data_IF_207451883470
#
_entry.id   IF_207451883470
#
_cell.length_a   1.000
_cell.length_b   1.000
_cell.length_c   1.000
_cell.angle_alpha   90.00
_cell.angle_beta   90.00
_cell.angle_gamma   90.00
#
_symmetry.space_group_name_H-M   'P 1'
#
loop_
_entity.id
_entity.type
_entity.pdbx_description
1 polymer ?
#
# COMPACT_ATOMS: atom_id res chain seq x y z
N UNK A 1 15.54 10.36 0.60
CA UNK A 1 16.79 10.77 -0.27
C UNK A 1 18.21 10.69 0.60
N UNK A 2 19.43 9.90 0.07
CA UNK A 2 20.32 9.35 0.44
C UNK A 2 21.58 10.62 -0.10
N UNK A 3 22.43 10.81 0.91
CA UNK A 3 23.24 11.45 0.45
C UNK A 3 24.73 10.55 0.41
N UNK A 4 25.52 10.58 -0.52
CA UNK A 4 26.33 10.04 -0.31
C UNK A 4 28.27 10.67 -0.03
N UNK A 5 28.68 10.42 0.76
CA UNK A 5 29.77 11.58 1.21
C UNK A 5 31.32 10.93 0.57
N UNK A 6 32.24 11.52 0.39
CA UNK A 6 33.95 11.61 0.08
C UNK A 6 34.65 10.81 1.91
N UNK A 7 35.34 10.17 1.84
CA UNK A 7 36.66 9.94 3.41
C UNK A 7 36.38 11.52 4.12
N UNK A 8 36.40 12.61 3.19
CA UNK A 8 37.20 14.18 4.13
C UNK A 8 35.25 14.49 4.53
N UNK A 9 34.04 13.62 4.23
CA UNK A 9 32.35 14.03 4.74
C UNK A 9 32.36 14.93 3.80
N UNK A 10 33.10 15.63 2.45
CA UNK A 10 32.66 16.47 1.48
C UNK A 10 31.71 15.65 0.76
N UNK A 11 30.16 16.32 0.42
CA UNK A 11 29.00 15.61 -0.14
C UNK A 11 29.68 15.32 -1.86
N UNK A 12 29.52 13.88 -2.07
CA UNK A 12 29.95 13.51 -3.59
C UNK A 12 29.05 13.14 -4.51
N UNK A 13 27.68 13.07 -3.73
CA UNK A 13 26.34 12.74 -4.78
C UNK A 13 25.20 12.38 -4.32
N UNK A 14 23.92 13.02 -4.79
CA UNK A 14 22.71 12.67 -3.96
C UNK A 14 21.84 11.66 -4.81
N UNK A 15 21.24 10.92 -4.15
CA UNK A 15 20.05 9.83 -4.70
C UNK A 15 18.68 9.93 -4.18
N UNK A 16 17.71 10.28 -4.88
CA UNK A 16 16.77 10.15 -4.71
C UNK A 16 16.04 8.99 -5.04
N UNK A 17 15.19 8.27 -3.74
CA UNK A 17 15.18 7.21 -3.51
C UNK A 17 13.49 7.45 -3.87
N UNK A 18 13.02 6.47 -4.63
CA UNK A 18 11.67 6.74 -5.22
C UNK A 18 10.82 5.32 -4.90
N UNK A 19 9.28 4.70 -4.05
CA UNK A 19 8.93 3.64 -4.20
C UNK A 19 8.02 3.60 -5.45
N UNK A 20 7.94 2.88 -6.08
CA UNK A 20 6.77 2.91 -7.04
C UNK A 20 5.95 1.61 -6.67
N UNK A 21 4.22 2.16 -6.51
CA UNK A 21 3.33 0.23 -6.07
C UNK A 21 2.28 0.75 -7.87
N UNK A 22 2.04 1.81 -8.12
CA UNK A 22 1.47 1.96 -9.06
C UNK A 22 1.91 3.22 -10.48
N UNK A 23 0.90 3.10 -11.59
CA UNK A 23 1.40 4.46 -12.32
C UNK A 23 1.15 5.99 -11.72
N UNK A 24 1.47 6.66 -11.39
CA UNK A 24 1.18 7.94 -11.29
C UNK A 24 2.08 9.22 -12.65
N UNK A 25 1.09 9.61 -12.50
CA UNK A 25 1.41 10.70 -14.33
C UNK A 25 2.00 11.90 -13.73
N UNK A 26 1.26 12.27 -12.27
CA UNK A 26 2.07 13.56 -12.05
C UNK A 26 3.27 13.45 -11.24
N UNK A 27 4.30 12.76 -11.57
CA UNK A 27 5.28 12.42 -11.03
C UNK A 27 6.25 12.40 -11.83
N UNK A 28 5.62 12.52 -13.33
CA UNK A 28 6.68 12.94 -14.63
C UNK A 28 6.62 14.62 -14.42
N UNK A 29 5.87 15.09 -13.88
CA UNK A 29 5.96 16.32 -13.50
C UNK A 29 7.16 16.65 -12.40
N UNK A 30 6.75 16.17 -11.19
CA UNK A 30 7.53 16.22 -9.84
C UNK A 30 9.01 15.37 -10.14
N UNK A 31 9.03 14.69 -10.35
CA UNK A 31 10.49 14.36 -10.13
C UNK A 31 11.45 15.23 -11.26
N UNK A 32 11.77 15.59 -12.24
CA UNK A 32 12.63 16.65 -12.45
C UNK A 32 12.68 18.05 -11.58
N UNK A 33 11.67 18.45 -11.29
CA UNK A 33 11.57 19.57 -9.91
C UNK A 33 12.50 18.93 -8.71
N UNK A 34 12.54 18.15 -8.33
CA UNK A 34 12.66 17.11 -6.86
C UNK A 34 14.45 16.97 -7.69
N UNK A 35 14.93 16.47 -8.61
CA UNK A 35 16.32 16.02 -8.89
C UNK A 35 17.21 17.73 -9.06
N UNK A 36 16.22 18.63 -9.86
CA UNK A 36 16.80 19.87 -9.94
C UNK A 36 17.12 20.48 -8.45
N UNK A 37 16.12 20.64 -7.69
CA UNK A 37 16.03 21.31 -6.49
C UNK A 37 17.08 20.79 -6.06
N UNK A 38 17.08 19.00 -5.44
CA UNK A 38 18.11 18.45 -4.69
C UNK A 38 19.42 18.92 -5.09
N UNK A 39 19.69 18.83 -6.59
CA UNK A 39 20.81 19.25 -7.48
C UNK A 39 21.81 20.95 -6.95
N UNK A 40 20.59 22.00 -6.75
CA UNK A 40 20.87 22.99 -6.67
C UNK A 40 20.82 23.23 -5.31
N UNK A 41 20.55 22.36 -4.01
CA UNK A 41 20.83 22.82 -2.36
C UNK A 41 22.05 21.88 -2.08
N UNK A 42 22.73 20.93 -2.95
CA UNK A 42 23.60 20.17 -2.14
C UNK A 42 25.06 20.53 -3.51
N UNK A 43 24.68 21.26 -4.54
CA UNK A 43 25.89 21.12 -5.02
C UNK A 43 26.67 20.06 -5.78
N UNK A 44 25.48 19.38 -6.19
CA UNK A 44 26.02 18.07 -6.70
C UNK A 44 25.33 17.15 -7.50
N UNK A 45 26.01 15.86 -8.11
CA UNK A 45 25.24 15.70 -9.36
C UNK A 45 24.25 14.26 -8.01
N UNK A 46 23.21 15.10 -8.71
CA UNK A 46 22.15 13.95 -8.43
C UNK A 46 21.03 13.05 -9.16
N UNK A 47 20.90 11.85 -8.94
CA UNK A 47 20.50 10.49 -9.16
C UNK A 47 18.84 10.36 -9.02
N UNK A 48 17.88 10.33 -9.71
CA UNK A 48 16.88 9.61 -9.24
C UNK A 48 16.66 8.17 -9.62
N UNK A 49 16.90 7.36 -8.49
CA UNK A 49 16.22 6.19 -8.46
C UNK A 49 15.05 5.53 -8.00
N UNK A 50 14.42 5.19 -8.72
CA UNK A 50 13.25 4.28 -8.59
C UNK A 50 13.01 2.88 -8.42
N UNK A 51 12.56 2.18 -7.88
CA UNK A 51 12.24 1.07 -6.88
C UNK A 51 10.91 0.83 -7.12
N UNK A 52 10.76 -0.54 -7.90
CA UNK A 52 9.14 -1.21 -8.55
C UNK A 52 9.47 -2.88 -8.13
N UNK A 53 8.52 -3.35 -7.55
CA UNK A 53 8.62 -5.16 -8.17
C UNK A 53 7.76 -5.30 -8.78
N UNK A 54 6.93 -4.31 -10.15
CA UNK A 54 6.27 -4.62 -10.75
C UNK A 54 7.19 -4.19 -12.18
N UNK A 55 7.34 -5.13 -13.20
CA UNK A 55 7.89 -4.94 -14.59
C UNK A 55 7.30 -3.93 -15.53
N UNK A 56 5.70 -3.84 -15.65
CA UNK A 56 4.99 -2.83 -16.09
C UNK A 56 5.41 -1.13 -15.58
N UNK A 57 5.22 -1.33 -14.04
CA UNK A 57 5.68 -0.05 -13.25
C UNK A 57 6.98 0.28 -13.96
N UNK A 58 8.18 -0.66 -14.02
CA UNK A 58 9.64 -0.21 -14.41
C UNK A 58 9.54 0.27 -15.72
N UNK A 59 8.91 -0.28 -16.32
CA UNK A 59 8.91 0.35 -17.60
C UNK A 59 8.29 1.53 -17.74
N UNK A 60 7.35 1.84 -17.59
CA UNK A 60 7.02 3.29 -17.47
C UNK A 60 7.79 3.77 -16.86
N UNK A 61 8.02 4.20 -15.60
CA UNK A 61 9.00 4.73 -15.30
C UNK A 61 10.55 5.31 -16.12
N UNK A 62 11.01 4.21 -17.00
CA UNK A 62 12.23 3.73 -17.56
C UNK A 62 12.05 5.08 -18.76
N UNK A 63 10.69 5.47 -18.92
CA UNK A 63 10.28 6.31 -20.16
C UNK A 63 10.77 7.67 -19.96
N UNK A 64 11.87 7.96 -20.66
CA UNK A 64 12.60 9.41 -21.07
C UNK A 64 10.92 10.74 -20.87
N UNK A 65 11.62 11.50 -19.81
CA UNK A 65 10.37 12.46 -19.29
C UNK A 65 11.06 14.00 -19.97
N UNK A 66 10.71 14.12 -21.02
CA UNK A 66 10.49 15.47 -21.22
C UNK A 66 10.14 16.80 -20.81
N UNK A 67 10.65 17.44 -20.37
CA UNK A 67 11.28 18.59 -19.42
C UNK A 67 10.39 20.05 -20.11
N UNK A 68 10.33 20.06 -21.45
CA UNK A 68 9.94 21.22 -22.38
C UNK A 68 10.71 22.24 -22.56
N UNK A 69 11.87 22.03 -22.20
CA UNK A 69 13.92 22.76 -22.98
C UNK A 69 14.55 21.77 -23.45
N UNK A 70 14.89 22.05 -24.54
CA UNK A 70 15.68 21.05 -25.72
C UNK A 70 16.99 20.75 -24.97
N UNK A 71 17.12 19.50 -25.51
CA UNK A 71 18.22 18.30 -24.77
C UNK A 71 17.88 18.54 -23.31
N UNK A 72 17.05 18.76 -22.47
CA UNK A 72 16.32 19.03 -20.87
C UNK A 72 15.60 17.29 -20.80
N UNK A 73 16.22 16.55 -20.95
CA UNK A 73 15.32 15.27 -20.91
C UNK A 73 16.14 13.98 -19.54
N UNK A 74 15.21 14.09 -18.49
CA UNK A 74 15.06 12.81 -17.51
C UNK A 74 15.16 11.86 -17.66
N UNK A 75 15.89 11.02 -17.54
CA UNK A 75 16.10 9.11 -17.55
C UNK A 75 16.02 8.59 -16.26
N UNK A 76 15.49 8.45 -15.22
CA UNK A 76 15.06 7.86 -13.96
C UNK A 76 15.52 6.89 -14.20
N UNK A 77 16.93 6.38 -13.44
CA UNK A 77 17.68 5.22 -13.00
C UNK A 77 16.13 4.12 -12.33
N UNK A 78 16.18 3.00 -12.49
CA UNK A 78 15.02 1.96 -12.14
C UNK A 78 15.54 0.68 -12.42
N UNK A 79 15.30 0.37 -10.62
CA UNK A 79 15.70 -0.75 -10.65
C UNK A 79 14.43 -1.76 -10.32
N UNK A 80 14.06 -3.00 -10.96
CA UNK A 80 12.62 -3.92 -10.22
C UNK A 80 13.54 -5.09 -10.18
N UNK A 81 12.49 -6.31 -10.00
CA UNK A 81 12.65 -7.36 -9.56
C UNK A 81 13.88 -8.14 -10.51
N UNK A 82 13.79 -7.82 -11.75
CA UNK A 82 15.08 -8.53 -13.19
C UNK A 82 16.12 -8.39 -12.71
N UNK A 83 16.05 -6.75 -12.46
CA UNK A 83 17.82 -6.41 -12.28
C UNK A 83 18.27 -7.02 -11.33
N UNK A 84 17.68 -7.20 -10.31
CA UNK A 84 18.52 -7.69 -8.87
C UNK A 84 19.52 -9.16 -9.07
N UNK A 85 20.79 -9.34 -8.50
CA UNK A 85 21.14 -10.14 -8.47
C UNK A 85 20.75 -11.39 -7.95
N UNK A 86 20.77 -12.24 -8.40
CA UNK A 86 20.61 -13.76 -7.07
C UNK A 86 21.79 -14.59 -6.20
N UNK A 87 21.59 -13.95 -5.05
CA UNK A 87 22.90 -14.00 -4.00
C UNK A 87 22.23 -15.12 -3.02
N UNK A 88 22.84 -15.80 -3.91
CA UNK A 88 23.15 -17.25 -2.93
C UNK A 88 24.46 -17.64 -1.74
N UNK A 89 25.53 -16.84 -1.85
CA UNK A 89 26.36 -17.08 -1.02
C UNK A 89 25.95 -15.92 0.34
N UNK A 90 25.73 -16.68 1.85
CA UNK A 90 25.66 -15.77 2.57
C UNK A 90 26.35 -14.71 3.06
N UNK A 91 27.86 -15.21 2.95
CA UNK A 91 28.99 -13.94 3.28
C UNK A 91 28.54 -12.46 2.09
N UNK A 92 28.53 -13.04 1.18
CA UNK A 92 27.98 -12.15 0.19
C UNK A 92 26.75 -11.04 1.00
N UNK A 93 26.12 -12.01 0.92
CA UNK A 93 24.68 -10.87 1.70
C UNK A 93 24.92 -10.43 2.60
N UNK A 94 25.76 -10.64 3.44
CA UNK A 94 26.11 -10.09 4.80
C UNK A 94 26.64 -8.69 5.24
N UNK A 95 27.74 -8.30 3.38
CA UNK A 95 28.27 -7.15 3.33
C UNK A 95 27.18 -6.09 2.76
N UNK A 96 25.76 -6.56 2.00
CA UNK A 96 24.54 -5.73 2.01
C UNK A 96 23.40 -6.41 2.12
N UNK A 97 22.76 -6.54 3.47
CA UNK A 97 21.65 -7.50 4.09
C UNK A 97 20.42 -6.71 3.05
N UNK A 98 20.18 -5.70 2.95
CA UNK A 98 19.49 -5.08 2.19
C UNK A 98 19.09 -5.71 0.70
N UNK A 99 20.35 -5.74 0.46
CA UNK A 99 20.50 -6.05 -1.09
C UNK A 99 19.92 -7.83 -1.17
N UNK A 100 20.31 -8.52 -0.08
CA UNK A 100 19.97 -9.83 -0.20
C UNK A 100 18.26 -10.18 0.06
N UNK A 101 18.17 -9.50 1.10
CA UNK A 101 16.59 -9.28 1.29
C UNK A 101 15.44 -9.05 0.00
N UNK A 102 15.88 -8.22 -0.57
CA UNK A 102 15.65 -7.69 -1.91
C UNK A 102 15.80 -8.66 -2.92
N UNK A 103 16.82 -9.42 -3.16
CA UNK A 103 17.32 -10.69 -4.02
C UNK A 103 16.19 -11.93 -3.61
N UNK A 104 16.17 -11.62 -2.16
CA UNK A 104 15.09 -13.01 -1.73
C UNK A 104 13.85 -12.60 -2.51
N UNK A 105 13.29 -11.89 -2.18
CA UNK A 105 11.77 -10.99 -2.60
C UNK A 105 11.98 -11.37 -4.17
N UNK A 106 12.60 -10.83 -4.76
CA UNK A 106 12.79 -10.83 -6.43
C UNK A 106 12.74 -12.59 -6.94
N UNK A 107 13.36 -13.19 -6.82
CA UNK A 107 14.03 -14.33 -7.35
C UNK A 107 12.88 -15.40 -6.84
N UNK A 108 12.53 -15.46 -5.18
CA UNK A 108 11.77 -16.59 -4.95
C UNK A 108 11.61 -17.42 -4.89
N UNK A 109 13.23 -17.93 -4.57
CA UNK A 109 14.16 -19.19 -4.68
C UNK A 109 14.27 -19.93 -3.25
N UNK A 110 14.22 -20.76 -3.18
CA UNK A 110 14.56 -21.33 -1.94
C UNK A 110 16.10 -21.45 -1.21
N UNK A 111 17.10 -21.18 -2.14
CA UNK A 111 18.58 -21.04 -2.22
C UNK A 111 19.10 -19.56 -1.67
N UNK A 112 18.32 -18.70 -2.10
CA UNK A 112 18.38 -17.31 -2.37
C UNK A 112 17.66 -16.75 -1.01
N UNK A 113 17.01 -17.20 -0.25
CA UNK A 113 15.86 -17.15 0.34
C UNK A 113 16.68 -17.28 2.04
N UNK A 114 17.32 -18.79 1.65
CA UNK A 114 17.85 -19.44 2.55
C UNK A 114 18.93 -18.48 2.80
N UNK A 115 19.90 -18.16 1.75
CA UNK A 115 21.02 -17.36 1.74
C UNK A 115 20.92 -15.81 2.62
N UNK A 116 19.52 -15.52 2.31
CA UNK A 116 19.18 -13.91 2.79
C UNK A 116 19.09 -13.98 4.30
N UNK A 117 17.61 -15.07 4.82
CA UNK A 117 18.02 -15.31 6.18
C UNK A 117 19.15 -15.61 7.30
N UNK A 118 20.02 -16.52 6.31
CA UNK A 118 21.13 -16.52 6.59
C UNK A 118 21.98 -15.29 6.65
N UNK A 119 21.74 -14.35 5.83
CA UNK A 119 22.91 -13.37 6.23
C UNK A 119 22.09 -12.12 7.42
N UNK A 120 20.71 -11.88 7.23
CA UNK A 120 20.38 -10.90 7.96
C UNK A 120 20.48 -11.62 9.31
N UNK A 121 20.68 -12.71 9.89
CA UNK A 121 20.61 -13.50 11.17
C UNK A 121 21.67 -13.09 12.36
N UNK A 122 22.76 -12.08 12.33
CA UNK A 122 23.36 -10.90 13.16
C UNK A 122 23.24 -9.90 13.23
N UNK A 123 21.94 -9.39 12.36
CA UNK A 123 21.25 -7.64 12.59
C UNK A 123 20.71 -7.73 13.88
N UNK A 124 20.93 -6.55 14.33
CA UNK A 124 19.98 -6.08 15.36
C UNK A 124 18.73 -7.20 15.46
N UNK A 125 17.71 -7.41 16.62
CA UNK A 125 16.52 -8.35 16.23
C UNK A 125 15.79 -7.58 15.77
N UNK A 126 15.28 -5.96 15.57
CA UNK A 126 14.30 -5.26 14.81
C UNK A 126 14.52 -5.12 14.06
N UNK A 127 15.37 -5.00 13.05
CA UNK A 127 16.14 -5.37 12.15
C UNK A 127 15.80 -6.25 10.93
N UNK A 128 16.44 -7.38 11.84
CA UNK A 128 16.31 -8.85 11.34
C UNK A 128 14.75 -9.67 11.16
N UNK A 129 14.14 -9.07 12.47
CA UNK A 129 12.46 -9.26 12.09
C UNK A 129 12.16 -8.82 10.87
N UNK A 130 12.00 -7.48 10.62
CA UNK A 130 11.63 -6.71 9.75
C UNK A 130 12.01 -7.79 8.51
N UNK A 131 13.32 -7.63 8.68
CA UNK A 131 13.79 -8.46 6.95
C UNK A 131 13.35 -10.04 6.38
N UNK A 132 13.27 -10.77 8.09
CA UNK A 132 12.55 -11.54 7.85
C UNK A 132 10.60 -11.73 7.19
N UNK A 133 10.39 -10.90 7.96
CA UNK A 133 8.87 -10.39 7.72
C UNK A 133 8.37 -10.67 6.14
N UNK A 134 9.87 -9.55 5.71
CA UNK A 134 9.58 -8.94 4.47
C UNK A 134 9.89 -10.10 3.24
N UNK A 135 11.04 -10.81 3.60
CA UNK A 135 11.07 -12.10 2.79
C UNK A 135 10.24 -13.29 2.63
N UNK A 136 9.62 -13.46 3.85
CA UNK A 136 8.44 -14.50 3.99
C UNK A 136 6.78 -14.21 3.47
N UNK A 137 6.81 -12.96 3.14
CA UNK A 137 5.59 -12.28 3.05
C UNK A 137 5.52 -12.03 0.99
N UNK A 138 6.91 -12.46 0.62
CA UNK A 138 7.11 -12.53 -0.95
C UNK A 138 6.79 -14.11 -1.40
N UNK A 139 7.07 -14.46 -0.48
CA UNK A 139 7.23 -16.10 -0.66
C UNK A 139 6.28 -17.24 -1.29
N UNK A 140 6.31 -17.61 -2.51
CA UNK A 140 5.11 -18.72 -2.35
C UNK A 140 5.17 -19.34 -0.79
N UNK A 141 3.90 -20.03 -0.72
CA UNK A 141 3.49 -20.67 0.17
C UNK A 141 4.17 -21.79 0.71
N UNK A 142 4.68 -22.65 -0.55
CA UNK A 142 5.55 -23.94 -0.09
C UNK A 142 6.57 -23.47 0.00
N UNK A 143 7.57 -22.59 -0.11
CA UNK A 143 9.49 -21.95 -0.03
C UNK A 143 8.79 -22.03 1.12
N UNK A 144 7.83 -21.18 1.78
CA UNK A 144 7.70 -20.47 2.89
C UNK A 144 7.70 -21.27 4.31
N UNK A 145 6.78 -22.50 3.98
CA UNK A 145 6.89 -23.72 4.74
C UNK A 145 8.28 -24.16 4.77
N UNK A 146 8.78 -24.88 3.70
CA UNK A 146 10.16 -25.47 3.83
C UNK A 146 10.70 -24.65 4.82
N UNK A 147 11.03 -23.68 4.58
CA UNK A 147 12.28 -22.29 5.42
C UNK A 147 11.75 -22.38 7.03
N UNK A 148 10.32 -22.26 7.01
CA UNK A 148 9.52 -21.92 8.39
C UNK A 148 9.61 -23.79 9.08
N UNK A 149 9.82 -25.22 8.60
CA UNK A 149 10.36 -26.28 8.95
C UNK A 149 11.85 -26.76 9.88
N UNK A 150 12.71 -25.65 9.03
CA UNK A 150 14.34 -25.11 9.51
C UNK A 150 14.17 -24.11 10.51
N UNK A 151 13.33 -23.58 11.17
CA UNK A 151 13.58 -22.30 11.83
C UNK A 151 13.37 -23.03 13.11
N UNK A 152 13.80 -21.86 14.07
CA UNK A 152 13.92 -22.36 15.50
C UNK A 152 12.34 -21.57 16.02
N UNK A 153 11.83 -22.72 16.45
CA UNK A 153 10.16 -22.08 17.08
C UNK A 153 9.69 -20.87 17.09
N UNK A 154 10.85 -20.23 18.67
CA UNK A 154 10.56 -18.81 19.29
C UNK A 154 10.41 -17.43 17.70
N UNK A 155 11.14 -18.06 16.61
CA UNK A 155 11.27 -16.83 15.35
C UNK A 155 10.07 -17.09 14.58
N UNK A 156 9.37 -17.93 14.22
CA UNK A 156 8.43 -18.91 13.75
C UNK A 156 7.43 -17.83 14.60
N UNK A 157 7.03 -18.55 16.25
CA UNK A 157 5.70 -17.87 17.03
C UNK A 157 5.76 -16.49 17.19
N UNK A 158 6.88 -15.77 17.50
CA UNK A 158 7.01 -13.96 16.82
C UNK A 158 6.48 -13.60 15.86
N UNK A 159 6.89 -14.30 14.63
CA UNK A 159 6.24 -14.05 13.16
C UNK A 159 5.01 -13.73 13.20
N UNK A 160 4.03 -14.96 13.82
CA UNK A 160 2.52 -15.38 13.26
C UNK A 160 1.73 -14.25 14.75
N UNK A 161 2.62 -14.43 15.81
CA UNK A 161 1.76 -13.29 16.71
C UNK A 161 1.90 -11.98 16.16
N UNK A 162 2.50 -10.86 15.77
CA UNK A 162 2.47 -9.73 14.70
C UNK A 162 1.77 -9.66 13.59
N UNK A 163 1.56 -10.90 12.60
CA UNK A 163 1.09 -11.42 11.53
C UNK A 163 -0.46 -11.14 11.65
N UNK A 164 -1.03 -12.37 12.94
CA UNK A 164 -1.90 -11.97 13.42
C UNK A 164 -2.55 -11.01 14.29
N UNK A 165 -1.99 -10.29 14.52
CA UNK A 165 -2.92 -9.25 14.82
C UNK A 165 -2.40 -7.85 13.82
N UNK A 166 -1.63 -7.72 13.07
CA UNK A 166 -2.16 -6.80 12.15
C UNK A 166 -3.12 -7.11 10.95
N UNK A 167 -3.12 -8.42 10.70
CA UNK A 167 -4.42 -8.69 9.86
C UNK A 167 -5.98 -8.62 10.70
N UNK A 168 -5.53 -8.86 12.17
CA UNK A 168 -6.59 -8.63 13.14
C UNK A 168 -7.47 -7.29 13.43
N UNK A 169 -5.82 -6.71 13.05
CA UNK A 169 -6.54 -4.91 12.92
C UNK A 169 -6.78 -4.22 11.51
N UNK A 170 -6.30 -4.81 10.60
CA UNK A 170 -6.93 -4.77 9.20
C UNK A 170 -7.82 -4.67 9.24
N UNK A 171 -8.46 -6.26 9.32
CA UNK A 171 -10.07 -6.82 9.67
C UNK A 171 -10.83 -6.01 10.14
N UNK A 172 -10.78 -6.08 11.18
CA UNK A 172 -11.35 -5.25 12.75
C UNK A 172 -11.48 -3.80 12.27
N UNK A 173 -10.35 -3.21 11.68
CA UNK A 173 -11.07 -1.53 11.10
C UNK A 173 -11.09 -1.66 9.77
N UNK A 174 -11.47 -2.50 8.63
CA UNK A 174 -12.18 -2.54 7.40
C UNK A 174 -13.95 -2.54 8.41
N UNK A 175 -13.68 -3.83 9.22
CA UNK A 175 -15.53 -4.05 9.65
C UNK A 175 -16.45 -3.16 10.16
N UNK A 176 -15.33 -2.61 11.25
CA UNK A 176 -15.72 -1.31 12.08
C UNK A 176 -15.65 -0.24 11.30
N UNK A 177 -15.46 0.10 10.01
CA UNK A 177 -15.65 1.11 8.90
C UNK A 177 -16.37 0.84 8.42
N UNK A 178 -16.74 -0.72 7.77
CA UNK A 178 -17.98 -0.51 7.14
C UNK A 178 -19.54 -1.01 7.89
N UNK A 179 -19.38 -1.25 8.98
CA UNK A 179 -19.85 -1.11 9.97
C UNK A 179 -20.33 0.13 10.54
N UNK A 180 -19.72 0.73 10.90
CA UNK A 180 -19.98 2.71 11.17
C UNK A 180 -20.31 3.15 10.57
N UNK A 181 -19.43 2.92 9.15
CA UNK A 181 -20.15 3.97 7.87
C UNK A 181 -22.18 3.18 7.32
N UNK A 182 -22.13 2.19 7.46
CA UNK A 182 -23.34 1.44 7.48
C UNK A 182 -25.01 2.05 8.49
N UNK A 183 -24.29 2.52 9.89
CA UNK A 183 -24.85 2.85 11.00
C UNK A 183 -24.85 4.37 10.90
N UNK A 184 -23.70 4.86 9.73
CA UNK A 184 -24.15 6.50 10.06
C UNK A 184 -24.99 6.74 8.34
N UNK A 185 -24.97 6.14 7.39
CA UNK A 185 -25.51 5.90 6.81
C UNK A 185 -27.50 5.49 6.72
N UNK A 186 -27.52 4.82 7.96
CA UNK A 186 -29.01 4.50 8.47
C UNK A 186 -29.22 5.74 9.28
N UNK A 187 -28.15 6.40 9.78
CA UNK A 187 -28.90 7.37 10.85
C UNK A 187 -29.56 8.78 10.14
N UNK A 188 -28.34 8.83 9.14
CA UNK A 188 -28.86 9.93 7.95
C UNK A 188 -30.24 9.95 7.30
N UNK A 189 -30.35 8.62 6.93
CA UNK A 189 -31.55 7.67 6.52
C UNK A 189 -32.63 8.38 7.26
N UNK A 190 -32.89 8.29 8.57
CA UNK A 190 -33.91 8.38 9.71
C UNK A 190 -33.66 9.55 10.04
N UNK A 191 -32.75 10.48 9.81
CA UNK A 191 -32.74 12.12 10.25
C UNK A 191 -34.05 12.59 9.15
N UNK A 192 -33.33 12.48 7.79
CA UNK A 192 -33.77 12.87 6.45
C UNK A 192 -35.42 12.43 6.22
N UNK A 193 -35.51 11.13 6.51
CA UNK A 193 -36.90 10.66 6.54
C UNK A 193 -37.78 11.40 7.76
N UNK A 194 -37.62 11.45 8.72
CA UNK A 194 -38.14 12.55 9.92
C UNK A 194 -38.20 14.11 9.66
N UNK A 195 -37.34 14.57 8.57
CA UNK A 195 -37.44 15.82 8.14
C UNK A 195 -38.41 16.01 7.51
N UNK A 196 -38.73 14.97 6.05
CA UNK A 196 -39.25 14.85 5.32
C UNK A 196 -41.10 14.91 5.51
N UNK A 197 -41.31 13.64 6.54
CA UNK A 197 -42.54 13.06 6.70
C UNK A 197 -43.25 13.72 8.48
N UNK A 198 -44.41 14.18 8.51
CA UNK A 198 -45.21 14.30 9.40
C UNK A 198 -44.87 13.24 10.17
N UNK A 199 -45.12 11.95 9.75
CA UNK A 199 -44.82 10.65 10.96
C UNK A 199 -44.31 9.32 10.17
N UNK A 200 -42.55 9.32 10.77
CA UNK A 200 -42.45 7.79 10.08
C UNK A 200 -42.96 6.89 10.83
N UNK A 201 -43.96 5.93 10.70
CA UNK A 201 -43.72 4.43 11.44
C UNK A 201 -42.85 3.96 12.38
N UNK A 202 -42.69 3.40 12.89
CA UNK A 202 -42.04 2.24 14.31
C UNK A 202 -41.76 1.00 12.73
N UNK A 203 -42.40 0.93 11.95
CA UNK A 203 -41.96 -0.31 10.87
C UNK A 203 -41.21 0.48 10.33
N UNK A 204 -41.70 1.57 9.78
CA UNK A 204 -40.74 2.06 8.75
C UNK A 204 -39.22 1.91 8.96
N UNK A 205 -38.79 2.57 10.58
CA UNK A 205 -37.44 2.84 10.78
C UNK A 205 -37.16 1.49 11.46
N UNK A 206 -38.05 0.27 12.30
CA UNK A 206 -37.29 -0.96 11.87
C UNK A 206 -36.98 -1.12 10.43
N UNK A 207 -37.59 -0.93 9.53
CA UNK A 207 -37.27 -1.74 8.36
C UNK A 207 -36.17 -0.70 7.35
N UNK A 208 -35.24 0.55 7.68
CA UNK A 208 -34.34 1.22 7.64
C UNK A 208 -33.59 0.96 8.46
N UNK A 209 -33.72 -0.24 9.59
CA UNK A 209 -31.89 -0.24 10.04
C UNK A 209 -31.82 -1.43 9.86
N UNK A 210 -32.95 -2.43 9.40
CA UNK A 210 -32.44 -3.85 9.13
C UNK A 210 -31.87 -3.50 7.12
N UNK A 211 -31.52 -2.36 6.57
CA UNK A 211 -31.31 -2.63 5.06
C UNK A 211 -29.48 -2.74 5.38
N UNK A 212 -29.15 -3.81 4.76
CA UNK A 212 -28.21 -3.85 4.67
C UNK A 212 -27.00 -3.32 3.26
N UNK A 213 -27.40 -2.89 2.88
CA UNK A 213 -27.04 -2.58 1.33
C UNK A 213 -26.40 -0.79 1.23
N UNK A 214 -25.17 -1.03 1.64
CA UNK A 214 -24.83 0.87 1.43
C UNK A 214 -25.13 1.14 0.05
N UNK A 215 -24.79 0.71 -0.68
CA UNK A 215 -25.89 1.77 -2.66
C UNK A 215 -27.08 2.51 -2.26
N UNK A 216 -28.12 1.30 -1.76
CA UNK A 216 -29.31 1.50 -1.43
C UNK A 216 -29.55 3.08 -0.73
N UNK A 217 -28.90 2.50 0.66
CA UNK A 217 -28.73 4.01 1.66
C UNK A 217 -27.98 5.06 1.12
N UNK A 218 -27.09 4.79 0.68
CA UNK A 218 -26.77 6.46 -0.19
C UNK A 218 -27.91 6.92 -1.13
N UNK A 219 -28.13 5.96 -2.30
CA UNK A 219 -29.09 6.27 -3.23
C UNK A 219 -30.88 6.75 -2.68
N UNK A 220 -31.22 6.03 -1.29
CA UNK A 220 -32.52 6.74 -1.06
C UNK A 220 -31.98 8.26 0.06
N UNK A 221 -30.74 8.72 0.69
CA UNK A 221 -30.67 9.68 1.40
C UNK A 221 -30.49 10.83 -0.09
N UNK A 222 -29.79 10.39 -1.04
CA UNK A 222 -29.87 11.66 -2.51
C UNK A 222 -31.36 11.54 -2.70
N UNK A 223 -32.32 10.23 -2.79
CA UNK A 223 -34.09 10.53 -3.01
C UNK A 223 -34.55 11.19 -2.59
N UNK A 224 -34.18 11.55 -0.59
CA UNK A 224 -34.88 11.71 0.48
C UNK A 224 -34.39 13.50 0.17
N UNK A 225 -33.07 13.77 -0.16
CA UNK A 225 -32.82 15.24 -0.49
C UNK A 225 -33.39 15.75 -1.61
N UNK A 226 -33.62 15.08 -2.62
CA UNK A 226 -34.48 16.18 -3.83
C UNK A 226 -35.69 15.71 -3.77
N UNK A 227 -36.40 14.87 -3.11
CA UNK A 227 -37.94 14.92 -2.95
C UNK A 227 -38.52 16.12 -2.54
N UNK A 228 -39.51 17.00 -3.99
CA UNK A 228 -40.32 17.76 -3.55
C UNK A 228 -41.60 17.79 -2.84
N UNK A 229 -42.21 16.53 -2.49
CA UNK A 229 -43.19 16.73 -1.86
C UNK A 229 -42.78 15.69 -0.77
N UNK A 230 -44.00 15.12 0.37
CA UNK A 230 -44.12 13.79 0.77
C UNK A 230 -44.62 12.76 0.55
N UNK A 231 -45.20 12.78 -0.72
CA UNK A 231 -45.58 11.87 -1.11
C UNK A 231 -44.22 11.29 -2.00
N UNK A 232 -43.63 12.31 -2.59
CA UNK A 232 -42.01 11.85 -3.15
C UNK A 232 -41.00 11.11 -2.28
N UNK A 233 -41.53 11.56 -1.26
CA UNK A 233 -40.17 11.24 0.26
C UNK A 233 -40.36 9.82 0.43
N UNK A 234 -41.99 9.73 0.82
CA UNK A 234 -42.73 7.61 1.21
C UNK A 234 -42.75 7.44 0.08
N UNK A 235 -42.74 7.81 -1.01
CA UNK A 235 -42.19 6.32 -2.17
C UNK A 235 -40.80 6.07 -2.39
N UNK A 236 -40.02 7.13 -2.30
CA UNK A 236 -38.25 6.50 -2.13
C UNK A 236 -38.22 5.50 -1.14
N UNK A 237 -39.04 6.03 0.23
CA UNK A 237 -38.77 4.93 1.35
C UNK A 237 -39.49 3.26 1.01
N UNK A 238 -40.08 3.03 0.44
CA UNK A 238 -41.21 2.07 -0.32
C UNK A 238 -40.02 1.30 -0.98
N UNK A 239 -39.91 2.29 -1.73
CA UNK A 239 -38.88 1.64 -3.10
C UNK A 239 -37.81 1.05 -2.65
N UNK A 240 -37.50 1.48 -1.69
CA UNK A 240 -35.70 0.85 -0.88
C UNK A 240 -35.94 -0.17 -0.01
N UNK A 241 -36.86 -0.06 0.86
CA UNK A 241 -37.53 -1.17 1.62
C UNK A 241 -37.91 -2.37 1.12
N UNK A 242 -38.99 -2.05 -0.13
CA UNK A 242 -39.39 -3.36 -1.39
C UNK A 242 -38.01 -3.94 -2.22
N UNK A 243 -37.10 -3.14 -2.18
CA UNK A 243 -35.75 -3.64 -3.10
C UNK A 243 -34.81 -4.39 -2.10
N UNK A 244 -34.91 -4.68 -0.93
CA UNK A 244 -34.45 -5.14 0.39
C UNK A 244 -34.99 -6.57 0.57
N UNK A 245 -36.17 -7.04 0.00
CA UNK A 245 -37.00 -8.26 0.34
C UNK A 245 -36.37 -9.08 -1.07
#
# INVERSE_FOLDING_TARGET
MIVLHRENNAIRSAVIVEIQLGTDRTKRRSWPVYVTTVRARLDCSTVLLVLTSKGWIARWARRPIDTGHPGFILVPVVLDFHDLPRIIDPKAGRKLPELAVLSAMAHRDLDVASAAIAAISRLPEDRKRLYLTAILTELPFELRRVLEDGMKRELVERYFERKSFAQGRSAGRSEGRKEGRMEGLRAAVLVLARARLDALTTADEAAITALQDESALSALIGALDGARSRREARAAIRAAIASAD
#
